data_IF_834183165264
#
_entry.id   IF_834183165264
#
_cell.length_a   1.000
_cell.length_b   1.000
_cell.length_c   1.000
_cell.angle_alpha   90.00
_cell.angle_beta   90.00
_cell.angle_gamma   90.00
#
_symmetry.space_group_name_H-M   'P 1'
#
loop_
_entity.id
_entity.type
_entity.pdbx_description
1 polymer ?
#
# COMPACT_ATOMS: atom_id res chain seq x y z
N UNK A 1 5.78 -21.01 -18.28
CA UNK A 1 5.92 -20.36 -17.27
C UNK A 1 3.93 -20.11 -17.65
N UNK A 2 3.00 -19.98 -16.03
CA UNK A 2 1.94 -19.87 -16.04
C UNK A 2 1.27 -18.90 -16.80
N UNK A 3 0.12 -19.13 -17.75
CA UNK A 3 -0.63 -18.46 -18.50
C UNK A 3 -0.89 -17.02 -17.36
N UNK A 4 -1.97 -17.29 -16.37
CA UNK A 4 -2.00 -16.39 -15.26
C UNK A 4 -0.96 -14.80 -15.03
N UNK A 5 0.37 -15.54 -14.92
CA UNK A 5 1.61 -14.86 -14.44
C UNK A 5 1.71 -13.92 -15.77
N UNK A 6 1.91 -14.40 -16.81
CA UNK A 6 2.03 -13.63 -18.19
C UNK A 6 1.06 -12.43 -18.42
N UNK A 7 0.10 -12.95 -17.87
CA UNK A 7 -1.05 -11.66 -18.36
C UNK A 7 -0.69 -11.01 -17.52
N UNK A 8 -1.10 -11.06 -16.15
CA UNK A 8 -1.04 -9.90 -14.96
C UNK A 8 0.37 -9.06 -15.13
N UNK A 9 1.58 -10.07 -15.47
CA UNK A 9 2.82 -9.52 -15.69
C UNK A 9 2.82 -8.23 -17.11
N UNK A 10 2.07 -8.60 -17.70
CA UNK A 10 1.77 -7.63 -18.89
C UNK A 10 0.83 -6.65 -18.52
N UNK A 11 0.00 -6.83 -18.12
CA UNK A 11 -0.82 -6.23 -17.43
C UNK A 11 -0.07 -4.45 -16.74
N UNK A 12 0.32 -5.89 -15.71
CA UNK A 12 1.56 -4.53 -14.88
C UNK A 12 2.21 -3.78 -15.48
N UNK A 13 2.87 -4.32 -16.83
CA UNK A 13 3.82 -3.21 -17.64
C UNK A 13 2.84 -2.32 -18.27
N UNK A 14 1.99 -2.85 -18.92
CA UNK A 14 0.85 -1.83 -19.52
C UNK A 14 0.39 -1.01 -18.91
N UNK A 15 -0.02 -0.92 -17.61
CA UNK A 15 -0.80 0.02 -16.61
C UNK A 15 0.27 1.65 -16.23
N UNK A 16 1.37 0.52 -16.16
CA UNK A 16 3.17 1.39 -15.35
C UNK A 16 3.18 2.40 -16.72
N UNK A 17 3.12 2.09 -18.44
CA UNK A 17 3.94 2.83 -19.00
C UNK A 17 2.04 3.59 -19.41
N UNK A 18 1.43 2.85 -18.99
CA UNK A 18 0.18 4.31 -19.62
C UNK A 18 0.37 5.44 -18.49
N UNK A 19 0.19 4.95 -16.83
CA UNK A 19 0.48 6.03 -16.01
C UNK A 19 1.74 7.12 -16.17
N UNK A 20 2.98 6.67 -16.53
CA UNK A 20 3.67 7.59 -17.69
C UNK A 20 3.70 8.31 -19.29
N UNK A 21 2.82 7.69 -20.03
CA UNK A 21 2.56 7.84 -20.99
C UNK A 21 1.39 9.44 -20.65
N UNK A 22 0.53 9.31 -19.84
CA UNK A 22 -0.20 9.96 -19.60
C UNK A 22 0.51 11.52 -18.86
N UNK A 23 1.10 10.96 -17.25
CA UNK A 23 2.01 12.25 -16.94
C UNK A 23 3.13 12.60 -18.21
N UNK A 24 3.59 12.20 -19.19
CA UNK A 24 4.82 12.52 -19.82
C UNK A 24 3.97 13.50 -21.01
N UNK A 25 3.01 12.85 -21.91
CA UNK A 25 2.88 13.08 -23.30
C UNK A 25 1.30 13.87 -22.91
N UNK A 26 0.88 13.52 -21.89
CA UNK A 26 -0.65 14.37 -21.70
C UNK A 26 -0.54 15.38 -21.23
N UNK A 27 0.47 15.58 -20.29
CA UNK A 27 1.16 16.48 -19.20
C UNK A 27 -0.12 16.38 -17.96
N UNK A 28 -0.71 15.72 -18.15
CA UNK A 28 -2.33 15.25 -17.15
C UNK A 28 -1.02 14.74 -15.76
N UNK A 29 -0.81 15.17 -14.49
CA UNK A 29 -0.52 15.02 -13.43
C UNK A 29 -1.69 13.87 -13.06
N UNK A 30 -1.12 12.34 -12.16
CA UNK A 30 -1.58 11.93 -11.46
C UNK A 30 -2.80 12.32 -10.20
N UNK A 31 -2.45 13.41 -10.14
CA UNK A 31 -3.00 14.59 -9.19
C UNK A 31 -4.27 15.22 -9.69
N UNK A 32 -4.19 15.19 -11.18
CA UNK A 32 -5.05 16.09 -12.07
C UNK A 32 -6.54 15.39 -12.39
N UNK A 33 -5.81 14.04 -11.78
CA UNK A 33 -6.95 12.81 -12.27
C UNK A 33 -8.52 12.42 -10.97
N UNK A 34 -9.32 12.71 -11.90
CA UNK A 34 -11.04 12.80 -10.80
C UNK A 34 -10.51 11.26 -9.51
N UNK A 35 -10.89 11.79 -8.76
CA UNK A 35 -10.67 10.95 -7.74
C UNK A 35 -11.27 9.13 -7.78
N UNK A 36 -11.95 9.14 -8.40
CA UNK A 36 -12.56 7.48 -9.13
C UNK A 36 -11.97 7.38 -9.88
N UNK A 37 -11.29 8.30 -11.12
CA UNK A 37 -10.16 7.45 -11.76
C UNK A 37 -8.53 7.26 -11.12
N UNK A 38 -8.43 8.09 -10.06
CA UNK A 38 -7.21 7.45 -9.20
C UNK A 38 -7.07 6.18 -8.78
N UNK A 39 -8.30 6.29 -8.07
CA UNK A 39 -8.71 4.97 -7.34
C UNK A 39 -8.35 3.44 -7.77
N UNK A 40 -9.74 4.10 -9.23
CA UNK A 40 -9.71 2.45 -10.47
C UNK A 40 -7.86 2.35 -10.33
N UNK A 41 -7.22 3.19 -10.76
CA UNK A 41 -5.89 3.12 -11.63
C UNK A 41 -4.94 2.40 -10.72
N UNK A 42 -5.12 2.67 -9.02
CA UNK A 42 -4.32 2.00 -8.20
C UNK A 42 -4.69 0.52 -7.98
N UNK A 43 -6.56 0.62 -8.11
CA UNK A 43 -6.79 -1.02 -7.75
C UNK A 43 -6.32 -1.76 -8.53
N UNK A 44 -6.52 -1.15 -10.28
CA UNK A 44 -5.83 -1.96 -11.16
C UNK A 44 -3.91 -2.45 -10.76
N UNK A 45 -3.50 -1.65 -10.48
CA UNK A 45 -2.21 -1.69 -10.38
C UNK A 45 -2.29 -3.22 -9.26
N UNK A 46 -2.60 -2.89 -8.20
CA UNK A 46 -2.99 -3.91 -6.76
C UNK A 46 -3.45 -5.35 -7.80
N UNK A 47 -4.39 -5.24 -8.26
CA UNK A 47 -4.64 -6.69 -8.90
C UNK A 47 -3.77 -7.04 -9.88
N UNK A 48 -3.31 -6.73 -10.45
CA UNK A 48 -1.82 -7.06 -11.84
C UNK A 48 -0.79 -7.40 -11.39
N UNK A 49 -0.61 -6.54 -10.14
CA UNK A 49 0.45 -6.91 -9.33
C UNK A 49 0.06 -8.58 -8.78
N UNK A 50 -1.09 -8.58 -7.91
CA UNK A 50 -1.18 -9.70 -7.08
C UNK A 50 -1.53 -10.88 -8.44
N UNK A 51 -1.63 -10.68 -9.66
CA UNK A 51 -1.67 -12.07 -10.82
C UNK A 51 -0.59 -12.68 -11.50
N UNK A 52 0.42 -11.37 -11.17
CA UNK A 52 1.44 -11.42 -11.74
C UNK A 52 2.69 -12.26 -11.19
N UNK A 53 2.78 -11.47 -9.15
CA UNK A 53 3.04 -12.30 -8.18
C UNK A 53 3.01 -13.08 -7.30
N UNK A 54 1.59 -13.39 -7.36
CA UNK A 54 0.72 -14.10 -6.38
C UNK A 54 1.44 -15.51 -6.78
N UNK A 55 1.44 -16.87 -6.43
CA UNK A 55 1.33 -17.95 -6.72
C UNK A 55 1.14 -18.56 -5.63
N UNK A 56 -0.25 -19.49 -5.62
CA UNK A 56 -1.07 -20.16 -4.64
C UNK A 56 -0.39 -21.38 -3.90
N UNK A 57 0.80 -21.83 -4.55
CA UNK A 57 1.60 -22.53 -4.53
C UNK A 57 2.56 -22.81 -3.59
N UNK A 58 3.39 -21.78 -3.51
CA UNK A 58 4.40 -21.19 -2.72
C UNK A 58 3.64 -20.77 -0.92
N UNK A 59 2.60 -20.52 -1.14
CA UNK A 59 2.01 -20.33 0.08
C UNK A 59 1.99 -21.63 1.08
N UNK A 60 2.68 -20.96 1.79
CA UNK A 60 2.65 -22.23 3.37
C UNK A 60 0.91 -21.87 3.86
N UNK A 61 0.90 -23.32 3.85
CA UNK A 61 -1.19 -22.79 4.47
C UNK A 61 -1.17 -22.29 5.43
N UNK A 62 -1.10 -20.90 5.14
CA UNK A 62 -1.61 -20.08 6.25
C UNK A 62 -2.82 -20.12 6.77
N UNK A 63 -1.93 -20.31 8.60
CA UNK A 63 -3.23 -20.01 9.85
C UNK A 63 -3.19 -18.83 10.07
N UNK A 64 -4.58 -17.86 9.47
CA UNK A 64 -4.37 -16.87 9.76
C UNK A 64 -5.06 -16.82 11.37
N UNK A 65 -3.35 -16.44 12.10
CA UNK A 65 -3.15 -16.25 13.46
C UNK A 65 -3.98 -15.37 13.99
N UNK A 66 -5.45 -15.18 14.81
CA UNK A 66 -6.05 -13.86 15.42
C UNK A 66 -5.15 -13.47 16.30
N UNK A 67 -4.21 -12.61 16.80
CA UNK A 67 -3.63 -12.53 17.94
C UNK A 67 -3.55 -10.47 18.24
N UNK A 68 -5.00 -10.42 19.17
CA UNK A 68 -5.44 -8.99 19.32
C UNK A 68 -3.88 -8.27 20.01
N UNK A 69 -3.36 -9.64 20.50
CA UNK A 69 -2.45 -8.35 21.63
C UNK A 69 -0.72 -7.81 20.41
N UNK A 70 -0.93 -8.24 19.81
CA UNK A 70 0.03 -7.92 18.30
C UNK A 70 -0.32 -6.70 17.75
N UNK A 71 -2.01 -7.06 17.68
CA UNK A 71 -2.43 -5.75 16.87
C UNK A 71 -2.25 -4.68 17.71
N UNK A 72 -2.63 -4.41 18.97
CA UNK A 72 -1.63 -3.78 19.47
C UNK A 72 -0.68 -3.13 19.96
N UNK A 73 0.15 -3.94 20.01
CA UNK A 73 1.70 -3.60 19.54
C UNK A 73 1.92 -2.52 18.45
N UNK A 74 1.27 -3.06 17.12
CA UNK A 74 1.56 -2.46 15.92
C UNK A 74 0.82 -1.15 15.52
N UNK A 75 0.00 -1.00 16.28
CA UNK A 75 -0.81 0.17 16.51
C UNK A 75 -0.16 1.32 17.60
N UNK A 76 0.63 0.90 18.46
CA UNK A 76 1.70 1.64 19.35
C UNK A 76 2.79 1.98 18.41
N UNK A 77 3.40 1.33 17.86
CA UNK A 77 4.07 1.37 16.82
C UNK A 77 4.56 2.35 15.50
N UNK A 78 3.16 2.50 15.28
CA UNK A 78 2.25 3.65 14.52
C UNK A 78 2.73 4.98 14.41
N UNK A 79 2.32 4.62 15.91
CA UNK A 79 2.41 6.16 16.57
C UNK A 79 4.23 6.60 17.03
N UNK A 80 5.08 5.77 16.52
CA UNK A 80 6.43 6.12 16.42
C UNK A 80 6.96 6.29 15.12
N UNK A 81 6.39 5.27 14.17
CA UNK A 81 6.98 5.46 12.78
C UNK A 81 6.29 6.66 11.60
N UNK A 82 5.44 6.80 11.65
CA UNK A 82 4.77 7.76 10.83
C UNK A 82 4.78 8.92 11.56
N UNK A 83 5.22 9.44 12.52
CA UNK A 83 5.53 11.21 12.74
C UNK A 83 6.75 11.45 12.62
N UNK A 84 8.11 9.88 12.69
CA UNK A 84 8.88 9.87 12.03
C UNK A 84 8.68 10.53 10.42
N UNK A 85 8.22 9.03 10.12
CA UNK A 85 8.17 9.29 8.57
C UNK A 85 7.80 10.87 7.55
N UNK A 86 6.97 11.33 8.72
CA UNK A 86 6.20 12.81 7.99
C UNK A 86 6.99 13.76 8.56
N UNK A 87 7.79 13.79 9.37
CA UNK A 87 9.67 14.49 9.71
C UNK A 87 10.08 14.59 8.76
N UNK A 88 10.61 13.45 8.42
CA UNK A 88 11.35 13.60 7.11
C UNK A 88 10.78 13.99 5.75
N UNK A 89 9.71 14.08 5.67
CA UNK A 89 8.70 14.92 4.50
C UNK A 89 8.53 16.26 4.68
N UNK A 90 8.59 16.53 6.02
CA UNK A 90 8.70 17.74 6.28
C UNK A 90 9.76 18.42 6.21
N UNK A 91 11.17 17.85 6.30
CA UNK A 91 11.87 18.43 5.84
C UNK A 91 12.80 18.37 4.26
N UNK A 92 11.69 17.25 3.41
CA UNK A 92 11.74 17.95 1.91
C UNK A 92 11.00 19.23 1.41
N UNK A 93 10.42 19.94 2.49
CA UNK A 93 9.49 20.90 2.26
C UNK A 93 8.45 20.76 1.90
N UNK A 94 7.40 20.12 2.63
CA UNK A 94 6.48 19.54 2.38
C UNK A 94 5.88 20.58 3.93
N UNK A 95 4.48 21.37 3.80
CA UNK A 95 3.77 22.37 4.74
C UNK A 95 2.31 20.96 5.23
N UNK A 96 2.65 21.16 6.32
CA UNK A 96 1.65 20.06 7.63
C UNK A 96 1.21 20.31 8.79
N UNK A 97 -0.38 20.92 8.63
CA UNK A 97 -0.89 20.94 9.70
C UNK A 97 -0.87 20.07 10.89
N UNK A 98 -0.82 20.28 12.12
CA UNK A 98 -0.42 19.60 13.10
C UNK A 98 -1.98 18.78 13.18
N UNK A 99 -3.00 19.28 12.92
CA UNK A 99 -4.23 18.21 12.32
C UNK A 99 -4.11 17.20 11.99
N UNK A 100 -4.11 17.66 10.67
CA UNK A 100 -3.30 16.57 9.50
C UNK A 100 -2.48 15.30 10.22
N UNK A 101 -1.14 16.00 10.67
CA UNK A 101 -0.59 15.18 11.21
C UNK A 101 -0.93 13.96 12.18
N UNK A 102 -1.72 14.58 12.73
CA UNK A 102 -1.92 13.89 14.03
C UNK A 102 -3.46 12.62 13.42
N UNK A 103 -3.97 13.11 12.66
CA UNK A 103 -5.37 12.31 12.25
C UNK A 103 -4.63 11.69 11.28
N UNK A 104 -3.76 11.87 9.92
CA UNK A 104 -2.71 10.72 9.73
C UNK A 104 -1.99 9.60 10.23
N UNK A 105 -1.73 10.24 10.99
CA UNK A 105 -0.69 9.20 12.15
C UNK A 105 -1.80 8.37 12.78
N UNK A 106 -3.11 8.88 13.59
CA UNK A 106 -3.60 8.43 14.39
C UNK A 106 -4.34 6.86 13.09
N UNK A 107 -5.04 7.39 11.99
CA UNK A 107 -5.90 6.57 10.82
C UNK A 107 -4.83 5.74 10.69
N UNK A 108 -3.59 5.87 10.37
CA UNK A 108 -2.01 4.97 9.51
C UNK A 108 -1.55 3.39 11.13
N UNK A 109 -1.98 4.48 12.12
CA UNK A 109 -1.38 3.60 13.88
C UNK A 109 -3.00 2.46 13.61
N UNK A 110 -3.82 2.88 13.23
CA UNK A 110 -5.44 1.84 13.60
C UNK A 110 -5.32 0.97 12.37
N UNK A 111 -5.01 1.44 10.93
CA UNK A 111 -4.69 0.43 9.83
C UNK A 111 -3.63 -0.79 10.01
N UNK A 112 -2.41 0.02 10.74
CA UNK A 112 -1.15 -0.87 10.93
C UNK A 112 -1.77 -2.20 12.35
N UNK A 113 -2.32 -1.33 12.99
CA UNK A 113 -2.66 -2.10 14.10
C UNK A 113 -3.79 -3.59 13.68
N UNK A 114 -4.73 -3.24 12.90
CA UNK A 114 -5.97 -4.23 12.34
C UNK A 114 -4.95 -5.19 11.37
N UNK A 115 -3.71 -4.84 10.60
CA UNK A 115 -2.99 -5.50 9.81
C UNK A 115 -2.32 -6.60 11.18
N UNK A 116 -1.85 -5.65 11.65
CA UNK A 116 -1.04 -6.32 13.26
C UNK A 116 -1.86 -7.68 13.56
N UNK A 117 -2.99 -7.58 13.63
CA UNK A 117 -3.95 -8.75 14.37
C UNK A 117 -3.72 -9.61 13.15
N UNK A 118 -3.98 -10.18 12.12
CA UNK A 118 -3.69 -11.04 11.39
C UNK A 118 -1.87 -11.45 11.09
N UNK A 119 -1.48 -10.95 11.31
CA UNK A 119 -0.12 -10.95 10.84
C UNK A 119 0.28 -12.59 11.47
N UNK A 120 0.97 -13.32 10.50
CA UNK A 120 1.25 -14.62 10.96
C UNK A 120 2.44 -15.00 12.12
N UNK A 121 1.83 -15.55 13.41
CA UNK A 121 2.76 -15.59 13.99
C UNK A 121 4.10 -16.10 13.66
N UNK A 122 5.22 -15.69 13.54
CA UNK A 122 6.53 -16.09 13.29
C UNK A 122 7.34 -16.62 14.86
N UNK A 123 6.39 -18.22 14.65
CA UNK A 123 7.16 -19.11 15.89
C UNK A 123 8.49 -18.83 16.18
N UNK A 124 8.73 -18.62 17.02
CA UNK A 124 10.20 -19.01 18.13
C UNK A 124 9.87 -20.27 18.54
#
# INVERSE_FOLDING_TARGET
>A
MNPRKLIGGTAFCMLLLWGWAASYIGGISQDDWGLLWRLAYVIWLCVTFVMAFYDRKNLPEKAWDFNPKRGVLYFFLGWIIFPVLIGVEALSGADFTLSRMLVGTLAMSVLIGILGIFTENVGV
#
